data_IF_853384034651
#
_entry.id   IF_853384034651
#
_cell.length_a   1.000
_cell.length_b   1.000
_cell.length_c   1.000
_cell.angle_alpha   90.00
_cell.angle_beta   90.00
_cell.angle_gamma   90.00
#
_symmetry.space_group_name_H-M   'P 1'
#
loop_
_entity.id
_entity.type
_entity.pdbx_description
1 polymer ?
#
# COMPACT_ATOMS: atom_id res chain seq x y z
N UNK A 1 -7.55 -5.76 -14.62
CA UNK A 1 -9.09 -5.38 -14.53
C UNK A 1 -10.11 -6.49 -14.11
N UNK A 2 -9.99 -7.58 -15.50
CA UNK A 2 -11.16 -8.29 -15.35
C UNK A 2 -11.55 -9.20 -14.35
N UNK A 3 -10.08 -9.62 -13.97
CA UNK A 3 -9.55 -10.33 -12.80
C UNK A 3 -10.48 -9.89 -11.68
N UNK A 4 -10.40 -8.44 -11.51
CA UNK A 4 -10.74 -7.40 -10.34
C UNK A 4 -12.36 -7.97 -9.96
N UNK A 5 -12.71 -7.34 -12.01
CA UNK A 5 -14.27 -7.43 -11.85
C UNK A 5 -14.48 -9.11 -11.34
N UNK A 6 -13.96 -9.94 -11.27
CA UNK A 6 -14.65 -11.25 -11.00
C UNK A 6 -14.40 -11.62 -9.30
N UNK A 7 -13.56 -10.85 -9.08
CA UNK A 7 -13.29 -10.96 -7.34
C UNK A 7 -14.56 -10.31 -7.06
N UNK A 8 -14.53 -8.77 -7.62
CA UNK A 8 -15.76 -8.21 -6.95
C UNK A 8 -17.04 -8.70 -6.91
N UNK A 9 -17.58 -9.80 -8.36
CA UNK A 9 -18.37 -10.52 -8.15
C UNK A 9 -18.95 -11.49 -7.71
N UNK A 10 -17.87 -12.10 -7.00
CA UNK A 10 -17.89 -13.23 -5.72
C UNK A 10 -17.76 -12.78 -4.57
N UNK A 11 -17.15 -11.53 -3.93
CA UNK A 11 -17.44 -10.88 -2.74
C UNK A 11 -19.13 -10.54 -2.94
N UNK A 12 -19.62 -9.54 -3.76
CA UNK A 12 -20.89 -8.93 -3.86
C UNK A 12 -22.01 -10.34 -3.75
N UNK A 13 -21.32 -11.65 -4.35
CA UNK A 13 -22.73 -13.06 -3.86
C UNK A 13 -22.39 -13.21 -2.61
N UNK A 14 -21.24 -12.89 -1.82
CA UNK A 14 -21.25 -13.25 -0.22
C UNK A 14 -20.11 -14.59 -0.06
N UNK A 15 -19.47 -14.78 -1.24
CA UNK A 15 -18.86 -15.93 -1.52
C UNK A 15 -17.00 -15.68 -1.17
N UNK A 16 -16.80 -16.56 0.08
CA UNK A 16 -15.78 -16.14 -0.14
C UNK A 16 -14.66 -16.30 -0.86
N UNK A 17 -13.58 -15.37 -1.49
CA UNK A 17 -13.03 -15.59 -2.58
C UNK A 17 -11.41 -16.30 -2.52
N UNK A 18 -11.20 -16.72 -0.92
CA UNK A 18 -10.00 -17.22 -0.95
C UNK A 18 -10.07 -18.68 -1.12
N UNK A 19 -11.35 -19.22 -1.23
CA UNK A 19 -11.99 -20.93 -1.14
C UNK A 19 -12.18 -20.91 -2.86
N UNK A 20 -12.74 -20.37 -3.96
CA UNK A 20 -13.16 -20.05 -4.83
C UNK A 20 -12.38 -19.81 -6.13
N UNK A 21 -12.19 -20.06 -7.36
CA UNK A 21 -11.69 -19.74 -8.57
C UNK A 21 -11.96 -20.38 -9.76
N UNK A 22 -11.81 -19.04 -10.87
CA UNK A 22 -12.84 -18.71 -11.94
C UNK A 22 -13.65 -20.48 -12.60
N UNK A 23 -13.20 -21.46 -12.67
CA UNK A 23 -13.13 -22.54 -13.47
C UNK A 23 -13.89 -23.43 -12.35
N UNK A 24 -14.28 -23.26 -11.36
CA UNK A 24 -14.98 -23.82 -10.29
C UNK A 24 -16.04 -24.33 -10.27
N UNK A 25 -16.99 -25.24 -10.48
CA UNK A 25 -18.20 -25.72 -10.93
C UNK A 25 -18.86 -24.48 -10.21
N UNK A 26 -19.04 -24.36 -9.37
CA UNK A 26 -20.18 -23.47 -8.22
C UNK A 26 -20.10 -22.36 -8.97
N UNK A 27 -19.26 -21.56 -9.48
CA UNK A 27 -19.13 -20.72 -9.17
C UNK A 27 -18.88 -19.76 -11.09
N UNK A 28 -19.26 -20.68 -11.72
CA UNK A 28 -19.08 -20.26 -13.22
C UNK A 28 -20.15 -19.10 -13.82
N UNK A 29 -21.16 -19.13 -13.15
CA UNK A 29 -22.36 -18.13 -13.56
C UNK A 29 -22.04 -16.56 -13.46
N UNK A 30 -20.26 -16.45 -12.46
CA UNK A 30 -19.83 -15.32 -12.10
C UNK A 30 -19.11 -14.90 -13.23
N UNK A 31 -18.60 -15.92 -13.97
CA UNK A 31 -17.44 -16.12 -15.27
C UNK A 31 -18.18 -15.22 -16.04
N UNK A 32 -17.08 -13.91 -16.73
CA UNK A 32 -17.46 -13.66 -18.17
C UNK A 32 -17.36 -14.06 -19.54
N UNK A 33 -18.00 -14.62 -20.31
CA UNK A 33 -17.68 -15.34 -21.32
C UNK A 33 -17.01 -14.49 -22.56
N UNK A 34 -17.00 -13.16 -22.59
CA UNK A 34 -16.73 -11.91 -23.38
C UNK A 34 -15.15 -12.16 -22.77
N UNK A 35 -15.16 -11.85 -21.66
CA UNK A 35 -13.03 -11.47 -21.15
C UNK A 35 -12.91 -12.63 -20.44
N UNK A 36 -12.49 -13.77 -21.12
CA UNK A 36 -11.79 -14.92 -20.64
C UNK A 36 -10.79 -14.61 -19.63
N UNK A 37 -10.52 -14.85 -18.30
CA UNK A 37 -9.08 -14.64 -17.40
C UNK A 37 -8.27 -15.07 -18.01
N UNK A 38 -6.97 -15.24 -17.77
CA UNK A 38 -5.91 -15.87 -18.19
C UNK A 38 -5.31 -16.94 -16.91
N UNK A 39 -5.88 -16.55 -15.51
CA UNK A 39 -5.52 -17.39 -14.22
C UNK A 39 -6.93 -17.85 -13.95
N UNK A 40 -7.24 -18.73 -14.65
CA UNK A 40 -8.93 -19.43 -14.45
C UNK A 40 -9.20 -20.15 -12.98
N UNK A 41 -7.71 -21.15 -12.83
CA UNK A 41 -7.64 -21.94 -12.06
C UNK A 41 -7.05 -21.88 -10.59
N UNK A 42 -6.58 -20.41 -10.64
CA UNK A 42 -5.83 -19.44 -9.66
C UNK A 42 -6.82 -19.12 -8.52
N UNK A 43 -6.84 -19.14 -7.11
CA UNK A 43 -7.81 -18.36 -5.97
C UNK A 43 -7.03 -17.06 -6.05
N UNK A 44 -7.86 -16.38 -5.10
CA UNK A 44 -7.36 -14.71 -5.10
C UNK A 44 -6.11 -15.05 -4.47
N UNK A 45 -5.04 -14.56 -4.78
CA UNK A 45 -4.08 -13.62 -3.82
C UNK A 45 -4.16 -12.18 -3.27
N UNK A 46 -5.26 -11.53 -3.57
CA UNK A 46 -5.32 -10.20 -3.38
C UNK A 46 -5.26 -10.07 -1.91
N UNK A 47 -4.87 -9.29 -0.86
CA UNK A 47 -5.30 -9.29 0.42
C UNK A 47 -6.87 -8.56 0.79
N UNK A 48 -7.35 -8.61 1.94
CA UNK A 48 -8.47 -8.32 2.34
C UNK A 48 -9.39 -6.75 1.84
N UNK A 49 -8.24 -6.00 1.93
CA UNK A 49 -8.62 -4.50 1.69
C UNK A 49 -8.77 -4.14 0.35
N UNK A 50 -8.33 -5.07 -0.78
CA UNK A 50 -8.14 -5.25 -2.08
C UNK A 50 -9.41 -5.86 -2.60
N UNK A 51 -9.61 -6.92 -2.10
CA UNK A 51 -11.16 -7.38 -2.29
C UNK A 51 -12.19 -6.47 -1.79
N UNK A 52 -12.35 -5.60 -1.02
CA UNK A 52 -13.27 -5.25 -0.23
C UNK A 52 -13.59 -3.75 -1.24
N UNK A 53 -12.74 -3.28 -1.89
CA UNK A 53 -12.03 -2.11 -2.82
C UNK A 53 -12.72 -2.74 -4.00
N UNK A 54 -12.66 -3.87 -4.62
CA UNK A 54 -13.33 -4.56 -5.67
C UNK A 54 -14.64 -4.80 -5.41
N UNK A 55 -15.16 -4.85 -4.27
CA UNK A 55 -16.68 -5.27 -4.10
C UNK A 55 -17.47 -4.04 -4.34
N UNK A 56 -17.35 -2.83 -4.38
CA UNK A 56 -17.58 -1.99 -4.48
C UNK A 56 -17.65 -0.99 -6.09
N UNK A 57 -17.09 -1.87 -7.04
CA UNK A 57 -16.87 -1.25 -8.32
C UNK A 57 -17.71 -2.64 -9.41
N UNK A 58 -18.17 -1.87 -10.20
CA UNK A 58 -18.54 -3.29 -10.71
C UNK A 58 -18.24 -2.97 -12.34
N UNK A 59 -17.91 -2.02 -12.91
CA UNK A 59 -17.22 -1.54 -14.69
C UNK A 59 -15.56 -1.31 -14.76
N UNK A 60 -15.45 -2.21 -15.59
CA UNK A 60 -13.80 -1.45 -15.92
C UNK A 60 -13.86 -0.13 -16.05
N UNK A 61 -13.88 0.96 -16.03
CA UNK A 61 -14.23 2.08 -16.14
C UNK A 61 -14.13 2.79 -14.95
N UNK A 62 -15.50 1.98 -13.87
CA UNK A 62 -15.03 2.81 -12.77
C UNK A 62 -14.06 2.24 -12.03
N UNK A 63 -13.27 1.22 -12.31
CA UNK A 63 -11.76 0.79 -11.54
C UNK A 63 -10.98 1.86 -12.29
N UNK A 64 -10.45 2.38 -12.98
CA UNK A 64 -10.04 3.17 -13.71
C UNK A 64 -9.95 4.14 -12.86
N UNK A 65 -11.53 4.89 -12.89
CA UNK A 65 -11.38 6.26 -12.05
C UNK A 65 -10.98 6.15 -10.91
N UNK A 66 -11.59 4.74 -10.19
CA UNK A 66 -10.95 5.09 -8.82
C UNK A 66 -9.73 4.57 -8.72
N UNK A 67 -8.66 3.62 -9.08
CA UNK A 67 -7.26 3.44 -9.19
C UNK A 67 -6.45 4.81 -9.54
N UNK A 68 -6.59 5.53 -10.59
CA UNK A 68 -6.61 6.83 -11.02
C UNK A 68 -6.82 8.23 -9.64
N UNK A 69 -8.17 7.83 -9.49
CA UNK A 69 -8.34 8.85 -7.99
C UNK A 69 -7.58 8.49 -7.05
N UNK A 70 -7.21 7.50 -6.93
CA UNK A 70 -6.08 7.40 -6.01
C UNK A 70 -4.90 7.44 -5.63
N UNK A 71 -4.10 7.56 -7.00
CA UNK A 71 -2.84 8.07 -7.45
C UNK A 71 -2.80 9.54 -7.26
N UNK A 72 -3.80 10.05 -7.93
CA UNK A 72 -3.86 11.46 -7.73
C UNK A 72 -3.96 12.11 -6.17
N UNK A 73 -4.43 11.16 -5.44
CA UNK A 73 -4.56 11.34 -4.42
C UNK A 73 -3.18 11.03 -3.60
N UNK A 74 -2.04 9.81 -4.25
CA UNK A 74 -0.98 10.06 -3.92
C UNK A 74 -0.10 11.04 -4.06
N UNK A 75 -0.19 11.57 -5.21
CA UNK A 75 0.78 12.85 -5.76
C UNK A 75 0.13 14.01 -4.85
N UNK A 76 -1.18 14.41 -4.25
CA UNK A 76 -1.27 15.71 -3.45
C UNK A 76 -0.85 14.89 -2.02
N UNK A 77 -0.76 13.86 -1.36
CA UNK A 77 0.07 13.42 -0.58
C UNK A 77 1.70 13.37 -0.54
N UNK A 78 1.96 13.53 -1.60
CA UNK A 78 3.44 13.73 -1.87
C UNK A 78 3.67 15.06 -2.06
N UNK A 79 3.17 15.80 -2.48
CA UNK A 79 3.07 17.22 -2.20
C UNK A 79 2.86 17.76 -0.66
N UNK A 80 1.78 17.32 0.18
CA UNK A 80 2.11 17.68 1.17
C UNK A 80 3.04 17.34 1.90
N UNK A 81 3.87 16.21 2.15
CA UNK A 81 5.29 15.09 2.56
C UNK A 81 6.34 16.47 2.18
N UNK A 82 6.44 16.69 0.87
CA UNK A 82 7.34 17.56 0.37
C UNK A 82 7.54 19.29 1.28
N UNK A 83 6.54 19.58 1.97
CA UNK A 83 5.66 20.88 2.17
C UNK A 83 6.41 20.32 3.79
N UNK A 84 5.90 19.51 4.27
CA UNK A 84 6.67 18.84 5.81
C UNK A 84 7.81 19.02 6.46
N UNK A 85 8.68 18.06 4.98
CA UNK A 85 9.99 17.99 4.92
C UNK A 85 10.92 19.31 4.54
N UNK A 86 9.89 20.29 4.06
CA UNK A 86 10.84 21.43 3.63
C UNK A 86 11.41 21.22 2.62
N UNK A 87 11.08 20.37 1.40
CA UNK A 87 11.85 20.26 0.20
C UNK A 87 11.22 20.86 -1.03
N UNK A 88 11.88 21.04 -2.23
CA UNK A 88 11.00 21.17 -3.14
C UNK A 88 9.74 20.38 -3.56
N UNK A 89 8.64 21.26 -4.13
CA UNK A 89 7.40 20.73 -4.54
C UNK A 89 7.80 20.11 -5.57
N UNK A 90 8.71 20.38 -6.81
CA UNK A 90 9.24 20.16 -7.64
C UNK A 90 9.31 18.64 -8.19
N UNK A 91 9.86 18.07 -7.26
CA UNK A 91 10.04 16.87 -6.85
C UNK A 91 9.38 15.82 -6.84
N UNK A 92 8.01 16.19 -7.00
CA UNK A 92 6.63 15.12 -7.06
C UNK A 92 6.70 15.41 -8.75
N UNK A 93 7.45 15.75 -9.58
CA UNK A 93 7.26 15.55 -11.02
C UNK A 93 8.27 14.34 -11.44
N UNK A 94 9.41 14.20 -10.31
CA UNK A 94 9.78 12.29 -10.64
C UNK A 94 8.95 11.19 -10.70
N UNK A 95 7.61 11.12 -9.72
CA UNK A 95 7.10 10.46 -9.83
C UNK A 95 5.12 10.88 -10.49
N UNK A 96 4.97 12.31 -10.63
CA UNK A 96 3.80 12.31 -11.70
C UNK A 96 4.13 12.16 -13.08
N UNK A 97 5.52 12.29 -13.55
CA UNK A 97 5.80 12.01 -14.69
C UNK A 97 6.44 10.70 -15.04
N UNK A 98 6.55 9.90 -14.42
CA UNK A 98 6.85 8.80 -14.75
C UNK A 98 5.93 7.96 -15.24
N UNK A 99 6.73 7.80 -16.63
CA UNK A 99 5.65 6.79 -17.49
C UNK A 99 5.08 5.60 -16.81
N UNK A 100 5.81 5.04 -16.08
CA UNK A 100 5.22 3.15 -15.55
C UNK A 100 4.50 4.10 -14.58
N UNK A 101 4.23 4.80 -13.45
CA UNK A 101 3.55 5.41 -13.10
C UNK A 101 1.99 5.65 -13.81
N UNK A 102 1.71 6.30 -15.30
CA UNK A 102 0.86 6.72 -15.75
C UNK A 102 0.20 5.87 -16.22
N UNK A 103 0.84 4.60 -16.86
CA UNK A 103 0.66 3.68 -17.40
C UNK A 103 -0.21 3.08 -16.54
N UNK A 104 0.87 1.92 -15.48
CA UNK A 104 0.08 1.46 -14.25
C UNK A 104 -1.41 1.81 -14.16
N UNK A 105 -1.54 3.01 -13.48
CA UNK A 105 -2.88 3.30 -12.97
C UNK A 105 -4.00 4.38 -13.99
N UNK A 106 -3.28 4.94 -14.82
CA UNK A 106 -4.04 5.89 -15.56
C UNK A 106 -4.83 5.16 -17.01
N UNK A 107 -4.24 4.30 -17.27
CA UNK A 107 -4.24 3.17 -18.70
C UNK A 107 -4.50 1.85 -18.14
N UNK A 108 -4.11 1.50 -17.21
CA UNK A 108 -4.04 -0.08 -16.53
C UNK A 108 -4.92 -0.09 -15.50
N UNK A 109 -5.42 0.71 -14.83
CA UNK A 109 -5.87 1.12 -13.82
C UNK A 109 -5.63 -0.08 -12.88
N UNK A 110 -4.43 -0.23 -12.77
CA UNK A 110 -3.77 -1.21 -11.54
C UNK A 110 -4.09 -0.42 -9.97
N UNK A 111 -3.97 -1.62 -8.56
CA UNK A 111 -4.70 -1.71 -7.63
C UNK A 111 -4.01 -1.67 -7.07
N UNK A 112 -2.51 -0.78 -6.88
CA UNK A 112 -1.63 -0.65 -6.21
C UNK A 112 -1.18 0.46 -5.64
N UNK A 113 -2.33 1.55 -5.93
CA UNK A 113 -2.16 2.62 -5.79
C UNK A 113 -3.15 3.02 -4.32
N UNK A 114 -3.79 2.49 -4.36
CA UNK A 114 -4.44 2.21 -2.47
C UNK A 114 -3.69 1.77 -1.69
N UNK A 115 -2.82 0.92 -2.02
CA UNK A 115 -1.36 0.60 -0.70
C UNK A 115 -0.47 1.80 -1.24
N UNK A 116 0.25 2.14 -2.10
CA UNK A 116 0.80 3.33 -2.59
C UNK A 116 -0.18 4.68 -1.69
N UNK A 117 -0.87 5.50 -1.45
CA UNK A 117 -2.07 6.03 -1.08
C UNK A 117 -1.97 5.83 0.76
N UNK A 118 -2.53 4.49 0.73
CA UNK A 118 -2.35 4.51 2.54
C UNK A 118 -0.97 4.60 3.08
N UNK A 119 0.04 4.08 2.51
CA UNK A 119 1.56 3.99 3.06
C UNK A 119 2.25 5.81 2.58
N UNK A 120 1.73 6.64 1.76
CA UNK A 120 1.70 7.68 1.95
C UNK A 120 1.14 8.75 3.14
N UNK A 121 0.19 8.64 3.30
CA UNK A 121 -1.10 8.79 4.95
C UNK A 121 -0.55 8.33 5.78
N UNK A 122 0.14 7.24 5.84
CA UNK A 122 0.54 6.67 7.17
C UNK A 122 2.62 7.47 7.78
N UNK A 123 2.80 8.02 6.69
CA UNK A 123 4.14 8.91 6.14
C UNK A 123 3.86 10.19 7.19
N UNK A 124 3.05 10.85 6.43
CA UNK A 124 2.41 11.82 6.81
C UNK A 124 2.15 11.99 8.02
N UNK A 125 1.05 10.78 8.74
CA UNK A 125 0.49 11.06 10.23
C UNK A 125 2.01 10.63 11.00
N UNK A 126 3.08 9.98 10.67
CA UNK A 126 3.98 10.01 11.28
C UNK A 126 4.64 10.95 12.10
N UNK A 127 4.80 11.78 10.52
CA UNK A 127 5.60 13.17 10.77
C UNK A 127 5.03 14.19 11.55
N UNK A 128 3.48 13.97 11.73
CA UNK A 128 2.46 14.71 12.60
C UNK A 128 2.39 14.04 13.92
N UNK A 129 3.32 13.01 14.29
CA UNK A 129 3.23 12.49 15.59
C UNK A 129 1.92 11.88 16.18
N UNK A 130 1.02 11.91 15.03
CA UNK A 130 -0.25 10.71 15.29
C UNK A 130 0.17 9.25 14.94
N UNK A 131 0.16 8.79 16.60
CA UNK A 131 0.73 7.25 16.15
C UNK A 131 -0.37 6.38 16.06
N UNK A 132 -1.73 6.68 16.70
CA UNK A 132 -2.59 5.07 16.75
C UNK A 132 -2.85 5.42 14.80
N UNK A 133 -3.35 6.90 14.38
CA UNK A 133 -3.75 6.45 12.67
C UNK A 133 -2.42 6.26 11.80
N UNK A 134 -1.58 6.53 12.01
CA UNK A 134 -0.43 6.13 11.30
C UNK A 134 -0.39 4.21 11.12
N UNK A 135 -0.19 3.87 12.53
CA UNK A 135 -0.30 2.23 12.31
C UNK A 135 -1.55 1.81 11.58
N UNK A 136 -2.81 2.80 11.96
CA UNK A 136 -4.06 2.32 10.48
C UNK A 136 -3.51 2.29 9.75
N UNK A 137 -3.12 3.21 8.95
CA UNK A 137 -3.08 3.63 7.64
C UNK A 137 -1.30 1.99 7.21
N UNK A 138 -0.67 2.14 8.04
CA UNK A 138 -0.01 1.04 7.84
C UNK A 138 -0.38 -0.71 7.83
N UNK A 139 -1.28 -0.52 8.33
CA UNK A 139 -2.05 -1.97 8.59
C UNK A 139 -3.11 -1.76 7.17
N UNK A 140 -3.56 -0.86 6.91
CA UNK A 140 -4.35 -0.78 5.64
C UNK A 140 -3.72 -0.85 4.25
N UNK A 141 -2.60 -0.16 4.20
CA UNK A 141 -1.72 -0.08 3.37
C UNK A 141 -1.26 -2.00 3.02
N UNK A 142 -0.79 -2.81 3.84
CA UNK A 142 -0.56 -3.98 4.03
C UNK A 142 -1.73 -4.86 3.34
N UNK A 143 -2.95 -4.92 4.19
CA UNK A 143 -4.20 -5.34 3.98
C UNK A 143 -4.36 -5.13 2.63
N UNK A 144 -3.75 -3.90 1.72
CA UNK A 144 -4.27 -3.43 0.16
C UNK A 144 -3.11 -4.20 -0.27
N UNK A 145 -1.74 -4.79 -0.14
CA UNK A 145 -0.66 -5.02 -1.13
C UNK A 145 0.27 -5.40 0.14
N UNK A 146 1.13 -6.77 0.27
CA UNK A 146 1.71 -7.28 0.60
C UNK A 146 3.62 -6.61 1.09
N UNK A 147 3.74 -5.45 0.03
CA UNK A 147 5.54 -4.94 -0.49
C UNK A 147 5.39 -3.97 0.98
N UNK A 148 4.24 -3.67 1.39
CA UNK A 148 4.70 -1.77 2.63
C UNK A 148 5.17 -3.46 3.95
N UNK A 149 5.16 -4.31 3.89
CA UNK A 149 5.90 -5.18 5.56
C UNK A 149 7.51 -5.21 4.70
N UNK A 150 7.74 -4.95 3.72
CA UNK A 150 9.57 -5.04 3.72
C UNK A 150 9.89 -2.93 4.54
N UNK A 151 9.04 -1.91 4.43
CA UNK A 151 9.16 -1.20 5.11
C UNK A 151 9.31 -1.21 6.58
N UNK A 152 8.54 -2.50 7.28
CA UNK A 152 8.40 -2.57 8.32
C UNK A 152 9.33 -2.17 9.21
N UNK A 153 10.93 -2.80 9.39
CA UNK A 153 12.00 -2.30 9.69
C UNK A 153 12.37 -1.27 10.15
N UNK A 154 11.91 -0.03 8.65
CA UNK A 154 11.76 1.70 9.11
C UNK A 154 11.12 2.06 9.98
N UNK A 155 10.19 1.56 10.40
CA UNK A 155 8.88 2.00 11.35
C UNK A 155 9.17 1.44 12.93
N UNK A 156 9.88 0.08 12.94
CA UNK A 156 10.61 -0.15 14.78
C UNK A 156 11.81 0.14 14.36
N UNK A 157 12.15 0.81 14.04
CA UNK A 157 13.89 1.30 14.17
C UNK A 157 13.88 3.11 14.84
N UNK A 158 12.72 3.22 16.12
CA UNK A 158 12.82 4.15 17.03
C UNK A 158 14.31 4.65 16.99
N UNK A 159 14.86 5.79 17.07
CA UNK A 159 15.89 6.14 17.48
C UNK A 159 15.58 5.60 19.54
N UNK A 160 17.21 4.79 19.28
CA UNK A 160 17.32 4.57 20.51
C UNK A 160 17.40 6.18 21.18
N UNK A 161 16.92 6.55 22.38
CA UNK A 161 17.22 7.17 22.69
C UNK A 161 18.33 7.63 23.50
N UNK A 162 19.78 7.60 23.16
CA UNK A 162 21.25 7.91 23.46
C UNK A 162 21.08 9.36 24.58
N UNK A 163 20.25 8.34 25.58
CA UNK A 163 20.41 9.59 26.93
C UNK A 163 21.55 9.79 26.99
N UNK A 164 21.88 10.94 27.38
CA UNK A 164 23.49 11.73 27.39
C UNK A 164 23.68 11.48 29.06
N UNK A 165 24.26 10.64 29.09
CA UNK A 165 24.02 9.76 30.50
C UNK A 165 24.64 8.38 30.37
N UNK A 166 25.60 8.07 29.25
CA UNK A 166 26.10 6.42 29.36
C UNK A 166 27.44 6.30 30.21
N UNK A 167 27.49 6.14 31.79
CA UNK A 167 28.01 6.14 32.76
C UNK A 167 29.22 4.89 32.15
N UNK A 168 28.96 4.01 31.33
CA UNK A 168 30.39 2.99 30.34
C UNK A 168 31.27 3.30 29.89
N UNK A 169 31.58 4.32 30.07
CA UNK A 169 32.99 5.17 29.59
C UNK A 169 33.55 5.95 30.45
N UNK A 170 33.29 5.91 31.37
CA UNK A 170 34.04 7.48 32.74
C UNK A 170 35.35 5.46 33.34
N UNK A 171 35.17 4.77 33.17
CA UNK A 171 35.90 3.56 34.07
C UNK A 171 37.25 2.94 33.58
N UNK A 172 37.21 3.65 31.88
CA UNK A 172 38.69 2.69 31.23
C UNK A 172 39.79 3.66 30.99
N UNK A 173 40.00 5.12 31.95
CA UNK A 173 41.08 5.42 31.76
C UNK A 173 41.89 6.01 33.03
N UNK A 174 41.04 4.99 34.67
CA UNK A 174 41.54 5.08 35.74
C UNK A 174 42.38 3.53 35.78
N UNK A 175 43.04 3.27 34.90
CA UNK A 175 43.89 2.16 35.11
C UNK A 175 45.36 2.02 34.14
N UNK A 176 45.33 3.13 33.65
CA UNK A 176 47.08 3.45 33.22
C UNK A 176 47.66 4.36 33.99
N UNK A 177 47.81 4.43 34.90
CA UNK A 177 48.70 5.24 36.19
C UNK A 177 49.18 4.19 36.88
N UNK A 178 50.56 3.60 36.99
CA UNK A 178 51.56 3.49 37.63
C UNK A 178 52.37 1.89 36.68
N UNK A 179 53.70 2.63 36.79
CA UNK A 179 54.92 1.59 36.28
C UNK A 179 56.19 2.96 35.71
#
# INVERSE_FOLDING_TARGET
MYRYQWEGRVERAHINPYEVFPELPGVRSLADPRHPLANRGVRTLYPPLSEAAFSWVKTVAGYKRLFTALDLGSVGLLLLLLATVKQPLQRVLVYAWNPTVLVSFALCGHHDSLAILTLLAANLLILAHQRVPAVVFLALSFLAKFFPIALLPIFLQAPVRRTAGDPVRAVSSAWLGAG
#
